data_IF_054161871274
#
_entry.id   IF_054161871274
#
_cell.length_a   1.000
_cell.length_b   1.000
_cell.length_c   1.000
_cell.angle_alpha   90.00
_cell.angle_beta   90.00
_cell.angle_gamma   90.00
#
_symmetry.space_group_name_H-M   'P 1'
#
loop_
_entity.id
_entity.type
_entity.pdbx_description
1 polymer ?
#
# COMPACT_ATOMS: atom_id res chain seq x y z
N UNK A 1 10.15 -5.97 13.10
CA UNK A 1 9.00 -5.24 12.55
C UNK A 1 9.93 -4.25 12.44
N UNK A 2 9.53 -3.58 11.07
CA UNK A 2 9.78 -2.56 9.99
C UNK A 2 9.76 -1.17 11.11
N UNK A 3 10.67 -0.24 11.30
CA UNK A 3 10.69 0.49 11.99
C UNK A 3 9.38 1.17 11.43
N UNK A 4 8.81 2.38 11.88
CA UNK A 4 7.93 3.43 11.32
C UNK A 4 8.54 4.59 10.28
N UNK A 5 9.67 4.73 10.00
CA UNK A 5 9.97 5.39 9.16
C UNK A 5 10.06 4.33 7.93
N UNK A 6 10.55 3.58 8.25
CA UNK A 6 10.67 2.08 7.11
C UNK A 6 9.26 1.92 6.53
N UNK A 7 8.17 1.83 7.28
CA UNK A 7 7.11 1.71 6.80
C UNK A 7 6.58 3.17 6.24
N UNK A 8 6.66 4.33 6.60
CA UNK A 8 6.42 5.75 5.99
C UNK A 8 7.09 5.45 4.24
N UNK A 9 7.96 5.16 4.86
CA UNK A 9 9.01 5.26 3.42
C UNK A 9 8.32 4.09 1.93
N UNK A 10 7.61 2.98 2.72
CA UNK A 10 7.37 1.96 1.55
C UNK A 10 6.06 2.47 1.65
N UNK A 11 5.52 2.81 2.30
CA UNK A 11 3.68 3.41 1.35
C UNK A 11 3.35 4.90 0.53
N UNK A 12 5.31 5.40 1.07
CA UNK A 12 5.03 6.78 -0.42
C UNK A 12 5.31 6.54 -1.08
N UNK A 13 6.31 4.77 -1.42
CA UNK A 13 6.97 4.55 -2.68
C UNK A 13 6.02 3.63 -2.90
N UNK A 14 4.67 3.10 -2.39
CA UNK A 14 4.07 2.51 -3.55
C UNK A 14 2.92 3.69 -3.63
N UNK A 15 2.62 4.16 -2.78
CA UNK A 15 1.35 5.24 -3.69
C UNK A 15 1.73 6.23 -4.58
N UNK A 16 3.25 6.54 -5.05
CA UNK A 16 3.84 7.10 -6.02
C UNK A 16 3.98 6.19 -7.39
N UNK A 17 3.98 4.23 -7.01
CA UNK A 17 4.07 3.82 -7.81
C UNK A 17 2.91 3.33 -8.84
N UNK A 18 1.63 3.39 -7.73
CA UNK A 18 0.41 3.48 -8.68
C UNK A 18 0.16 5.08 -9.46
N UNK A 19 0.12 6.19 -8.68
CA UNK A 19 0.38 7.12 -9.45
C UNK A 19 1.21 7.60 -10.63
N UNK A 20 2.00 6.76 -10.97
CA UNK A 20 2.82 6.96 -12.38
C UNK A 20 2.60 5.69 -13.24
N UNK A 21 1.91 5.15 -12.59
CA UNK A 21 0.25 3.86 -13.70
C UNK A 21 1.93 2.23 -13.37
N UNK A 22 3.05 2.16 -12.86
CA UNK A 22 3.68 0.56 -12.23
C UNK A 22 2.69 -0.33 -12.20
N UNK A 23 1.31 -0.14 -12.18
CA UNK A 23 0.61 -1.04 -11.56
C UNK A 23 -0.77 -1.16 -12.83
N UNK A 24 -0.61 -0.90 -14.10
CA UNK A 24 -1.37 -0.60 -14.92
C UNK A 24 -1.49 -1.95 -15.20
N UNK A 25 -1.10 -2.92 -15.37
CA UNK A 25 -1.32 -4.55 -15.88
C UNK A 25 -2.03 -4.72 -14.88
N UNK A 26 -2.60 -4.62 -14.03
CA UNK A 26 -3.32 -5.24 -12.64
C UNK A 26 -4.93 -4.53 -13.40
N UNK A 27 -5.87 -4.98 -12.79
CA UNK A 27 -7.49 -5.20 -12.96
C UNK A 27 -7.72 -3.39 -12.94
N UNK A 28 -8.66 -2.41 -13.36
CA UNK A 28 -9.07 -1.18 -12.54
C UNK A 28 -9.66 -1.24 -11.14
N UNK A 29 -10.59 -2.88 -10.72
CA UNK A 29 -10.85 -2.75 -8.99
C UNK A 29 -9.59 -3.08 -8.57
N UNK A 30 -8.76 -4.20 -8.74
CA UNK A 30 -7.43 -3.80 -8.00
C UNK A 30 -6.67 -3.27 -7.95
N UNK A 31 -6.63 -2.34 -9.11
CA UNK A 31 -5.85 -0.68 -8.64
C UNK A 31 -6.68 0.05 -7.60
N UNK A 32 -8.06 0.20 -7.85
CA UNK A 32 -8.84 0.43 -6.70
C UNK A 32 -8.62 0.40 -5.39
N UNK A 33 -8.41 -0.68 -5.12
CA UNK A 33 -8.67 -1.80 -4.11
C UNK A 33 -6.72 -1.32 -3.41
N UNK A 34 -6.23 -1.40 -4.30
CA UNK A 34 -4.95 -0.86 -3.57
C UNK A 34 -4.60 0.27 -3.19
N UNK A 35 -5.39 1.43 -3.68
CA UNK A 35 -5.52 2.48 -3.46
C UNK A 35 -5.93 2.33 -2.02
N UNK A 36 -6.99 1.90 -1.51
CA UNK A 36 -8.04 2.16 -0.39
C UNK A 36 -7.06 1.62 0.58
N UNK A 37 -6.33 0.08 0.16
CA UNK A 37 -5.33 0.06 1.34
C UNK A 37 -4.13 1.10 1.23
N UNK A 38 -3.52 1.51 0.47
CA UNK A 38 -2.30 2.31 1.14
C UNK A 38 -3.52 3.46 1.66
N UNK A 39 -5.00 4.13 1.42
CA UNK A 39 -4.89 4.95 2.83
C UNK A 39 -5.40 4.67 3.95
N UNK A 40 -5.78 3.17 4.10
CA UNK A 40 -6.27 2.41 5.35
C UNK A 40 -4.59 2.43 5.93
N UNK A 41 -3.54 1.49 5.30
CA UNK A 41 -2.43 1.91 5.92
C UNK A 41 -1.75 3.34 6.36
N UNK A 42 -1.95 4.46 5.93
CA UNK A 42 -2.09 5.68 5.76
C UNK A 42 -2.39 6.53 7.28
N UNK A 43 -4.09 5.72 7.44
CA UNK A 43 -4.48 6.24 8.63
C UNK A 43 -4.48 5.37 9.57
N UNK A 44 -3.88 3.61 9.80
CA UNK A 44 -3.32 3.30 10.74
C UNK A 44 -2.24 3.94 11.59
N UNK A 45 -1.05 4.51 10.32
CA UNK A 45 0.02 4.71 11.06
C UNK A 45 0.30 5.79 11.52
N UNK A 46 -0.75 6.73 11.14
CA UNK A 46 -1.25 8.43 11.45
C UNK A 46 -1.66 8.38 13.08
N UNK A 47 -2.45 6.90 13.24
CA UNK A 47 -2.83 6.44 14.72
C UNK A 47 -2.19 6.24 15.31
N UNK A 48 -0.99 5.77 15.01
CA UNK A 48 0.06 5.05 15.94
C UNK A 48 -0.33 3.76 16.04
N UNK A 49 -1.55 3.16 15.17
CA UNK A 49 -1.80 1.79 14.73
C UNK A 49 -0.90 0.67 14.14
N UNK A 50 -0.59 -0.48 14.34
CA UNK A 50 -0.18 -1.41 13.50
C UNK A 50 -0.29 -1.20 11.80
N UNK A 51 0.40 -0.92 11.28
CA UNK A 51 -0.06 -1.12 9.58
C UNK A 51 0.56 -2.46 9.45
N UNK A 52 1.42 -3.20 9.43
CA UNK A 52 1.67 -4.49 8.65
C UNK A 52 0.35 -5.43 8.39
N UNK A 53 -0.87 -5.12 9.01
CA UNK A 53 -1.93 -5.91 8.48
C UNK A 53 -2.24 -5.26 7.10
N UNK A 54 -1.74 -4.00 6.47
CA UNK A 54 -2.13 -3.54 5.72
C UNK A 54 -1.36 -4.04 4.49
N UNK A 55 -0.10 -3.33 4.83
CA UNK A 55 1.27 -3.93 3.94
C UNK A 55 1.17 -4.95 3.37
N UNK A 56 0.89 -6.13 4.01
CA UNK A 56 0.68 -7.52 3.74
C UNK A 56 0.04 -7.65 2.49
N UNK A 57 -1.52 -7.15 2.76
CA UNK A 57 -2.17 -7.42 2.44
C UNK A 57 -2.41 -6.13 0.80
N UNK A 58 -1.66 -5.45 0.64
CA UNK A 58 -0.81 -4.66 -0.44
C UNK A 58 0.19 -5.56 -1.22
N UNK A 59 0.75 -6.07 -0.39
CA UNK A 59 1.98 -7.13 -1.65
C UNK A 59 0.88 -8.29 -1.71
N UNK A 60 -0.51 -8.78 -1.24
CA UNK A 60 -0.97 -9.80 -2.13
C UNK A 60 -2.07 -9.25 -2.71
N UNK A 61 -2.26 -8.23 -3.49
CA UNK A 61 -3.07 -7.31 -4.44
C UNK A 61 -1.87 -7.43 -5.59
N UNK A 62 -0.77 -6.91 -5.44
CA UNK A 62 0.17 -6.76 -6.39
C UNK A 62 0.95 -7.89 -7.21
N UNK A 63 1.31 -9.51 -6.34
CA UNK A 63 1.40 -10.33 -6.44
C UNK A 63 0.42 -11.34 -7.45
N UNK A 64 -1.07 -10.87 -7.58
CA UNK A 64 -1.95 -11.74 -7.75
C UNK A 64 -1.56 -11.33 -9.53
N UNK A 65 -0.37 -11.92 -10.19
CA UNK A 65 -0.44 -11.89 -11.47
C UNK A 65 -1.46 -12.85 -12.23
#
# INVERSE_FOLDING_TARGET
MASRAEQEEYLASIAQAVDVGDFDYLPPDQIRVLNDLIAAAWNALKQGEDVAPHIDKIEQVRERR
#
